data_IF_236379625155
#
_entry.id   IF_236379625155
#
_cell.length_a   1.000
_cell.length_b   1.000
_cell.length_c   1.000
_cell.angle_alpha   90.00
_cell.angle_beta   90.00
_cell.angle_gamma   90.00
#
_symmetry.space_group_name_H-M   'P 1'
#
loop_
_entity.id
_entity.type
_entity.pdbx_description
1 polymer ?
#
# COMPACT_ATOMS: atom_id res chain seq x y z
N UNK A 1 -1.52 0.35 -3.55
CA UNK A 1 -2.78 1.20 -3.91
C UNK A 1 -3.72 -0.30 -3.65
N UNK A 2 -5.17 -0.19 -3.12
CA UNK A 2 -5.87 -1.16 -2.71
C UNK A 2 -7.33 -0.37 -2.48
N UNK A 3 -8.08 -0.88 -2.80
CA UNK A 3 -9.55 -0.95 -3.04
C UNK A 3 -9.92 -0.76 -1.74
N UNK A 4 -9.74 -1.64 -0.90
CA UNK A 4 -10.54 -1.75 0.35
C UNK A 4 -9.16 -1.20 1.75
N UNK A 5 -9.93 -0.61 2.89
CA UNK A 5 -9.09 -0.27 3.47
C UNK A 5 -8.24 -1.38 4.78
N UNK A 6 -9.15 -2.45 4.66
CA UNK A 6 -8.00 -3.88 5.49
C UNK A 6 -7.28 -4.13 5.25
N UNK A 7 -6.90 -4.45 3.80
CA UNK A 7 -5.79 -5.18 2.42
C UNK A 7 -5.03 -3.61 2.82
N UNK A 8 -5.14 -2.47 2.75
CA UNK A 8 -4.17 -2.10 3.06
C UNK A 8 -3.69 -1.92 4.29
N UNK A 9 -4.10 -2.16 5.64
CA UNK A 9 -3.76 -1.93 7.04
C UNK A 9 -2.88 -3.27 7.06
N UNK A 10 -3.52 -4.36 6.25
CA UNK A 10 -2.77 -5.37 6.71
C UNK A 10 -1.46 -5.88 5.93
N UNK A 11 -1.08 -5.05 4.58
CA UNK A 11 -0.22 -4.58 3.85
C UNK A 11 0.89 -4.07 4.54
N UNK A 12 0.30 -2.77 5.39
CA UNK A 12 1.15 -1.89 6.03
C UNK A 12 1.69 -2.82 7.30
N UNK A 13 0.81 -3.43 8.37
CA UNK A 13 1.26 -4.89 9.15
C UNK A 13 2.47 -5.72 8.33
N UNK A 14 2.17 -5.93 7.52
CA UNK A 14 2.85 -7.55 7.19
C UNK A 14 4.33 -6.70 6.48
N UNK A 15 4.68 -5.66 5.79
CA UNK A 15 5.84 -4.63 5.96
C UNK A 15 6.57 -4.42 7.09
N UNK A 16 6.02 -4.14 8.46
CA UNK A 16 6.30 -3.65 9.43
C UNK A 16 7.28 -5.06 10.03
N UNK A 17 6.44 -6.01 9.72
CA UNK A 17 7.07 -7.37 10.41
C UNK A 17 7.98 -7.74 9.49
N UNK A 18 7.99 -7.74 8.46
CA UNK A 18 9.19 -7.97 7.00
C UNK A 18 10.36 -7.61 7.54
N UNK A 19 10.20 -5.98 7.50
CA UNK A 19 11.15 -4.73 7.62
C UNK A 19 10.83 -4.09 9.03
N UNK A 20 11.44 -4.53 10.17
CA UNK A 20 11.20 -3.64 11.14
C UNK A 20 11.93 -2.25 11.08
N UNK A 21 12.49 -2.19 10.39
CA UNK A 21 13.69 -0.54 10.06
C UNK A 21 12.52 0.20 9.37
N UNK A 22 11.36 -0.26 8.43
CA UNK A 22 10.50 0.56 7.69
C UNK A 22 9.62 1.40 9.32
N UNK A 23 9.46 0.64 10.23
CA UNK A 23 8.38 0.24 10.94
C UNK A 23 7.33 0.28 10.12
N UNK A 24 5.61 1.14 10.48
CA UNK A 24 4.30 0.95 10.48
C UNK A 24 4.35 1.70 9.13
N UNK A 25 4.23 1.28 7.88
CA UNK A 25 3.50 2.14 6.68
C UNK A 25 2.56 2.99 6.93
N UNK A 26 2.43 4.26 6.41
CA UNK A 26 1.31 5.07 6.68
C UNK A 26 -0.04 4.74 5.23
N UNK A 27 -0.92 4.01 6.01
CA UNK A 27 -2.09 4.17 5.42
C UNK A 27 -2.84 5.88 4.85
N UNK A 28 -3.44 5.71 3.54
CA UNK A 28 -3.38 6.93 3.50
C UNK A 28 -4.88 7.16 2.55
N UNK A 29 -6.20 7.42 2.78
CA UNK A 29 -7.46 7.13 1.76
C UNK A 29 -7.37 8.63 1.00
N UNK A 30 -7.12 8.05 -0.40
CA UNK A 30 -7.39 9.40 -1.91
C UNK A 30 -8.74 9.17 -2.14
N UNK A 31 -9.63 9.84 -2.75
CA UNK A 31 -10.84 10.15 -3.49
C UNK A 31 -10.59 10.18 -5.00
N UNK A 32 -11.19 9.20 -5.41
CA UNK A 32 -10.96 9.03 -7.04
C UNK A 32 -11.72 10.43 -7.48
N UNK A 33 -11.30 11.23 -8.23
CA UNK A 33 -11.92 12.59 -9.02
C UNK A 33 -12.55 12.25 -10.46
N UNK A 34 -13.77 11.55 -10.41
CA UNK A 34 -14.76 11.31 -11.49
C UNK A 34 -15.73 10.69 -11.31
N UNK A 35 -17.17 11.62 -11.47
CA UNK A 35 -18.44 11.66 -11.93
C UNK A 35 -19.37 10.34 -11.14
N UNK A 36 -19.91 10.13 -9.88
CA UNK A 36 -20.99 10.37 -9.84
C UNK A 36 -21.37 10.27 -8.22
N UNK A 37 -21.00 9.79 -7.49
CA UNK A 37 -20.74 9.55 -6.07
C UNK A 37 -19.35 9.41 -5.25
N UNK A 38 -19.13 10.31 -4.76
CA UNK A 38 -18.27 10.13 -3.54
C UNK A 38 -17.14 9.65 -2.92
N UNK A 39 -18.08 8.19 -3.23
CA UNK A 39 -17.72 6.77 -2.68
C UNK A 39 -16.93 6.11 -3.11
N UNK A 40 -16.45 6.13 -3.93
CA UNK A 40 -15.09 5.53 -4.77
C UNK A 40 -13.65 6.27 -3.92
N UNK A 41 -13.21 5.31 -3.00
CA UNK A 41 -11.57 5.99 -2.51
C UNK A 41 -11.26 4.86 -2.51
N UNK A 42 -9.68 5.06 -2.82
CA UNK A 42 -8.43 3.99 -2.51
C UNK A 42 -7.80 4.41 -1.26
N UNK A 43 -7.14 3.34 -1.21
CA UNK A 43 -6.22 3.52 0.03
C UNK A 43 -4.83 3.07 -0.66
N UNK A 44 -3.86 4.00 0.01
CA UNK A 44 -2.82 3.93 -0.53
C UNK A 44 -1.43 3.33 0.90
N UNK A 45 -0.62 2.58 0.43
CA UNK A 45 0.72 2.82 1.66
C UNK A 45 1.77 2.63 1.02
N UNK A 46 1.74 4.12 2.20
CA UNK A 46 3.00 4.84 1.52
C UNK A 46 4.37 4.58 2.62
N UNK A 47 5.63 3.93 2.06
CA UNK A 47 6.33 3.77 2.52
C UNK A 47 8.01 4.25 1.85
N UNK A 48 8.62 4.89 3.18
CA UNK A 48 9.92 5.86 2.65
C UNK A 48 10.93 4.84 3.01
N UNK A 49 11.93 5.33 2.17
CA UNK A 49 13.33 4.12 2.90
C UNK A 49 13.18 2.38 2.39
N UNK A 50 12.38 2.80 1.24
CA UNK A 50 12.51 1.00 0.69
C UNK A 50 14.04 0.87 -0.81
N UNK A 51 14.94 0.22 -0.01
CA UNK A 51 16.30 -0.13 -0.11
C UNK A 51 15.59 -1.14 -1.53
N UNK A 52 16.55 -1.08 -2.36
CA UNK A 52 16.37 -2.27 -4.01
C UNK A 52 16.18 -3.67 -3.61
N UNK A 53 16.97 -3.87 -2.73
CA UNK A 53 16.90 -5.39 -2.04
C UNK A 53 15.39 -5.92 -1.61
N UNK A 54 14.76 -4.96 -1.41
CA UNK A 54 13.44 -5.35 -0.30
C UNK A 54 12.36 -5.47 -1.68
N UNK A 55 12.66 -4.26 -2.69
CA UNK A 55 11.61 -4.28 -3.41
C UNK A 55 10.87 -5.67 -4.32
N UNK A 56 11.63 -6.97 -4.83
CA UNK A 56 10.48 -8.09 -5.03
C UNK A 56 9.67 -8.40 -3.69
N UNK A 57 9.85 -8.44 -2.17
CA UNK A 57 8.93 -8.76 -1.20
C UNK A 57 8.10 -8.06 -1.36
N UNK A 58 8.03 -6.89 -1.96
CA UNK A 58 7.03 -5.76 -1.55
C UNK A 58 6.08 -5.95 -2.80
N UNK A 59 6.56 -6.30 -4.10
CA UNK A 59 6.04 -6.73 -5.40
C UNK A 59 5.52 -8.28 -4.87
N UNK A 60 6.26 -9.10 -4.42
CA UNK A 60 5.10 -10.35 -3.83
C UNK A 60 4.10 -10.25 -2.81
N UNK A 61 3.94 -8.98 -1.92
CA UNK A 61 2.75 -8.80 -1.49
C UNK A 61 1.55 -7.63 -2.46
N UNK A 62 2.20 -7.12 -3.22
CA UNK A 62 1.21 -5.91 -3.78
C UNK A 62 0.69 -6.85 -4.71
N UNK A 63 1.36 -8.20 -5.20
CA UNK A 63 0.05 -8.89 -6.48
C UNK A 63 -0.35 -10.10 -5.52
N UNK A 64 -0.29 -10.49 -3.87
CA UNK A 64 -0.87 -11.25 -3.37
C UNK A 64 -2.23 -10.75 -2.96
N UNK A 65 -2.47 -9.10 -2.21
CA UNK A 65 -3.42 -8.29 -2.31
C UNK A 65 -4.11 -7.18 -3.75
N UNK A 66 -3.91 -8.10 -4.56
CA UNK A 66 -4.51 -7.61 -5.76
C UNK A 66 -4.30 -5.96 -5.92
N UNK A 67 -3.11 -5.65 -5.40
CA UNK A 67 -2.37 -4.22 -5.32
C UNK A 67 -2.00 -3.27 -6.70
N UNK A 68 -1.89 -2.31 -6.37
CA UNK A 68 -1.03 -1.61 -7.22
C UNK A 68 0.61 -0.61 -6.78
N UNK A 69 1.82 -1.17 -6.90
CA UNK A 69 2.55 0.09 -6.91
C UNK A 69 3.02 0.77 -7.81
N UNK A 70 3.28 2.32 -7.40
CA UNK A 70 3.68 3.27 -7.72
C UNK A 70 5.31 2.97 -8.05
N UNK A 71 6.03 3.51 -9.23
CA UNK A 71 7.46 3.43 -9.33
C UNK A 71 7.47 4.20 -8.88
N UNK A 72 8.50 5.17 -7.99
CA UNK A 72 9.43 6.07 -7.52
C UNK A 72 10.23 6.73 -7.93
#
# INVERSE_FOLDING_TARGET
>A
MFAERDDAQEVAETLAELFPALGVPRVVRETLAGEDDAEDAQWLVVAEGLDEEILPEVDELVERYAGWREPG
#
